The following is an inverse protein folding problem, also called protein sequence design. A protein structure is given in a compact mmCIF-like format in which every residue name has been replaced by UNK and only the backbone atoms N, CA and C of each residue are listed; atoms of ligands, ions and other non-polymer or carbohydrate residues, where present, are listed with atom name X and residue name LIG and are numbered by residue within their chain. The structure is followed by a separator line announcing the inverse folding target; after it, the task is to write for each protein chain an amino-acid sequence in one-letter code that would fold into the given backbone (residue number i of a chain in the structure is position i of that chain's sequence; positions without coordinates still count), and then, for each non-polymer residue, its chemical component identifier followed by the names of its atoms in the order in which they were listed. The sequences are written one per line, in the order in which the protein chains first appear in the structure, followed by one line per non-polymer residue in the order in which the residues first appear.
data_IF_725269411470
#
_entry.id   IF_725269411470
#
_cell.length_a   1.000
_cell.length_b   1.000
_cell.length_c   1.000
_cell.angle_alpha   90.00
_cell.angle_beta   90.00
_cell.angle_gamma   90.00
#
_symmetry.space_group_name_H-M   'P 1'
#
loop_
_entity.id
_entity.type
_entity.pdbx_description
1 polymer ?
#
# COMPACT_ATOMS: atom_id res chain seq x y z
N UNK A 1 20.64 23.58 -10.65
CA UNK A 1 21.59 22.07 -9.89
C UNK A 1 20.89 21.68 -8.80
N UNK A 2 20.66 20.72 -8.07
CA UNK A 2 20.65 20.15 -7.08
C UNK A 2 22.18 20.16 -6.33
N UNK A 3 22.06 19.94 -5.17
CA UNK A 3 23.21 19.32 -4.52
C UNK A 3 23.66 18.39 -4.43
N UNK A 4 24.83 17.95 -4.65
CA UNK A 4 25.50 16.61 -4.95
C UNK A 4 25.37 15.77 -3.59
N UNK A 5 25.37 14.52 -3.44
CA UNK A 5 25.60 14.00 -2.14
C UNK A 5 26.75 14.27 -1.34
N UNK A 6 28.01 14.64 -1.88
CA UNK A 6 29.16 14.92 -1.04
C UNK A 6 28.57 16.75 -0.49
N UNK A 7 27.94 17.11 -0.66
CA UNK A 7 27.67 18.84 -0.63
C UNK A 7 26.75 18.51 0.26
N UNK A 8 26.07 17.68 1.29
CA UNK A 8 25.02 17.45 1.91
C UNK A 8 25.47 17.60 3.40
N UNK A 9 25.11 18.11 4.59
CA UNK A 9 25.30 17.36 5.73
C UNK A 9 25.03 16.67 6.25
N UNK A 10 25.19 15.06 6.09
CA UNK A 10 24.46 13.91 6.75
C UNK A 10 24.23 13.63 8.02
N UNK A 11 24.26 14.62 9.21
CA UNK A 11 23.50 14.84 10.22
C UNK A 11 22.35 15.37 10.18
N UNK A 12 22.34 16.30 9.33
CA UNK A 12 20.61 16.78 8.55
C UNK A 12 19.75 16.10 8.07
N UNK A 13 19.94 14.98 7.40
CA UNK A 13 19.63 13.71 6.97
C UNK A 13 18.55 12.56 7.46
N UNK A 14 17.62 12.52 7.24
CA UNK A 14 16.72 11.76 8.03
C UNK A 14 15.65 10.25 6.91
N UNK A 15 15.37 9.41 6.98
CA UNK A 15 15.23 8.77 6.47
C UNK A 15 13.08 8.88 6.78
N UNK A 16 13.07 9.65 5.55
CA UNK A 16 11.22 10.09 6.46
C UNK A 16 10.57 8.89 5.65
N UNK A 17 10.66 7.93 4.89
CA UNK A 17 9.80 6.71 4.49
C UNK A 17 10.66 5.91 3.31
N UNK A 18 9.79 4.79 3.07
CA UNK A 18 10.49 3.47 1.74
C UNK A 18 8.45 3.22 1.33
N UNK A 19 9.11 3.26 0.13
CA UNK A 19 8.31 2.99 -0.90
C UNK A 19 9.11 1.39 -1.29
N UNK A 20 7.88 0.50 -1.30
CA UNK A 20 7.60 -0.99 -1.73
C UNK A 20 6.84 -1.16 -2.83
N UNK A 21 7.24 -1.63 -4.33
CA UNK A 21 6.74 -1.44 -4.85
C UNK A 21 6.11 -3.03 -5.33
N UNK A 22 5.08 -3.28 -5.91
CA UNK A 22 4.68 -4.93 -6.19
C UNK A 22 3.90 -4.97 -7.60
N UNK A 23 4.29 -6.10 -8.05
CA UNK A 23 3.38 -6.25 -9.34
C UNK A 23 2.31 -7.57 -9.38
N UNK A 24 1.38 -7.15 -8.97
CA UNK A 24 0.17 -8.03 -8.35
C UNK A 24 0.19 -9.29 -9.76
N UNK A 25 0.13 -10.54 -9.81
CA UNK A 25 -0.16 -11.19 -10.96
C UNK A 25 -1.78 -10.90 -10.91
N UNK A 26 -2.14 -11.14 -12.42
CA UNK A 26 -3.57 -11.00 -12.55
C UNK A 26 -4.07 -12.35 -12.60
N UNK A 27 -5.46 -12.07 -12.12
CA UNK A 27 -6.67 -13.24 -11.44
C UNK A 27 -6.52 -14.36 -12.77
N UNK A 28 -6.29 -15.91 -12.66
CA UNK A 28 -6.54 -16.50 -13.78
C UNK A 28 -7.63 -16.86 -14.62
N UNK A 29 -8.65 -15.48 -13.60
CA UNK A 29 -10.14 -15.91 -14.63
C UNK A 29 -10.74 -14.84 -15.41
N UNK A 30 -10.22 -13.94 -16.05
CA UNK A 30 -10.56 -12.61 -16.87
C UNK A 30 -9.46 -13.63 -18.31
N UNK A 31 -10.40 -14.11 -19.46
CA UNK A 31 -10.17 -14.30 -20.65
C UNK A 31 -10.14 -12.96 -21.36
N UNK A 32 -10.74 -11.86 -20.51
CA UNK A 32 -11.45 -10.39 -21.30
C UNK A 32 -10.59 -9.03 -20.93
N UNK A 33 -9.62 -8.91 -20.86
CA UNK A 33 -9.23 -6.92 -20.64
C UNK A 33 -7.79 -7.15 -21.71
N UNK A 34 -8.46 -6.75 -23.06
CA UNK A 34 -7.51 -5.75 -23.96
C UNK A 34 -7.24 -4.11 -23.21
N UNK A 35 -6.69 -4.07 -21.93
CA UNK A 35 -6.43 -2.93 -21.49
C UNK A 35 -4.79 -2.39 -22.13
N UNK A 36 -4.37 -1.84 -23.20
CA UNK A 36 -3.41 -1.42 -23.43
C UNK A 36 -2.51 -0.11 -22.61
N UNK A 37 -3.29 0.34 -21.95
CA UNK A 37 -2.67 1.70 -21.05
C UNK A 37 -1.76 1.72 -20.04
N UNK A 38 -2.15 0.49 -19.14
CA UNK A 38 -1.49 0.02 -17.97
C UNK A 38 -0.29 -0.34 -18.28
N UNK A 39 0.17 -0.89 -18.96
CA UNK A 39 1.89 -1.49 -19.37
C UNK A 39 2.97 -0.50 -19.25
N UNK A 40 2.59 0.77 -19.46
CA UNK A 40 3.50 1.34 -20.08
C UNK A 40 4.69 1.73 -18.14
N UNK A 41 4.04 2.22 -17.06
CA UNK A 41 4.67 2.30 -15.87
C UNK A 41 4.93 0.96 -15.09
N UNK A 42 4.20 -0.45 -15.43
CA UNK A 42 4.39 -1.62 -14.43
C UNK A 42 5.67 -2.45 -15.74
N UNK A 43 5.91 -2.14 -16.88
CA UNK A 43 7.25 -2.45 -17.55
C UNK A 43 8.32 -1.72 -16.80
N UNK A 44 8.48 -0.73 -15.97
CA UNK A 44 9.65 -0.12 -15.28
C UNK A 44 10.12 0.04 -14.14
N UNK A 45 9.10 -1.12 -13.67
CA UNK A 45 9.11 -1.54 -12.14
C UNK A 45 9.03 -2.99 -11.89
N UNK A 46 9.74 -4.17 -11.01
CA UNK A 46 9.41 -5.22 -10.59
C UNK A 46 9.07 -5.64 -8.96
N UNK A 47 8.45 -6.57 -9.14
CA UNK A 47 8.35 -6.71 -7.74
C UNK A 47 9.15 -6.65 -6.62
N UNK A 48 9.99 -6.04 -5.72
CA UNK A 48 10.39 -5.94 -4.79
C UNK A 48 11.32 -7.20 -3.98
N UNK A 49 12.22 -7.80 -4.80
CA UNK A 49 12.90 -9.39 -4.21
C UNK A 49 13.12 -9.54 -2.44
N UNK A 50 12.51 -8.69 -1.76
CA UNK A 50 12.85 -8.73 -0.38
C UNK A 50 11.57 -9.24 0.35
N UNK A 51 10.63 -9.40 -0.28
CA UNK A 51 9.14 -10.07 0.06
C UNK A 51 9.36 -11.17 0.59
N UNK A 52 9.02 -12.23 2.03
CA UNK A 52 8.02 -11.41 2.73
C UNK A 52 8.60 -10.27 3.46
N UNK A 53 7.91 -9.25 3.28
CA UNK A 53 7.59 -7.67 4.60
C UNK A 53 7.78 -8.08 6.12
N UNK A 54 8.14 -7.94 6.92
CA UNK A 54 7.82 -8.28 8.08
C UNK A 54 7.54 -6.76 8.98
N UNK A 55 6.60 -6.38 9.20
CA UNK A 55 6.33 -5.28 9.83
C UNK A 55 5.85 -5.28 11.52
N UNK A 56 6.93 -4.33 12.08
CA UNK A 56 6.54 -4.47 13.50
C UNK A 56 5.42 -2.76 13.88
N UNK A 57 4.65 -3.43 14.19
CA UNK A 57 2.93 -2.48 14.82
C UNK A 57 3.04 -2.07 16.00
N UNK A 58 2.65 -1.15 15.96
CA UNK A 58 2.71 -0.59 17.48
C UNK A 58 1.97 -0.97 18.22
N UNK A 59 2.29 -1.01 19.22
CA UNK A 59 1.43 -1.20 20.53
C UNK A 59 0.46 -0.06 21.08
N UNK A 60 -0.56 -0.58 21.72
CA UNK A 60 -1.84 0.09 22.42
C UNK A 60 -2.82 0.82 21.15
N UNK A 61 -2.85 0.74 19.93
CA UNK A 61 -3.81 1.09 18.85
C UNK A 61 -4.88 0.55 19.19
N UNK A 62 -5.92 1.28 19.19
CA UNK A 62 -7.05 1.38 19.57
C UNK A 62 -8.58 1.99 18.16
N UNK A 63 -9.24 1.26 18.08
CA UNK A 63 -10.63 1.38 17.49
C UNK A 63 -11.02 3.05 17.12
N UNK A 64 -12.36 3.48 16.30
CA UNK A 64 -12.72 4.52 16.71
C UNK A 64 -13.35 4.84 17.23
N UNK A 65 -13.98 4.08 18.08
CA UNK A 65 -14.55 4.07 19.52
C UNK A 65 -13.73 3.78 21.09
N UNK A 66 -12.18 3.87 20.65
CA UNK A 66 -11.39 3.82 21.61
C UNK A 66 -10.72 2.87 22.61
N UNK A 67 -11.48 1.68 21.66
CA UNK A 67 -11.23 0.17 22.27
C UNK A 67 -10.00 -0.63 21.62
N UNK A 68 -9.23 -0.92 22.23
CA UNK A 68 -8.11 -1.15 22.28
C UNK A 68 -8.52 -2.22 21.02
N UNK A 69 -7.78 -2.71 20.28
CA UNK A 69 -6.94 -3.44 19.18
C UNK A 69 -6.45 -4.98 19.65
N UNK A 70 -7.17 -5.88 19.76
CA UNK A 70 -5.95 -7.49 19.94
C UNK A 70 -5.89 -7.34 18.68
N UNK A 71 -4.17 -7.20 18.12
CA UNK A 71 -3.81 -7.52 16.78
C UNK A 71 -1.87 -8.49 17.25
N UNK A 72 -1.19 -8.94 16.40
CA UNK A 72 0.00 -9.46 16.89
C UNK A 72 1.16 -7.99 16.74
N UNK A 73 2.20 -8.46 17.26
CA UNK A 73 3.51 -7.47 17.05
C UNK A 73 3.83 -7.44 15.86
N UNK A 74 3.38 -8.52 15.07
CA UNK A 74 4.23 -8.31 14.11
C UNK A 74 3.04 -8.79 12.59
N UNK A 75 3.37 -8.31 11.21
CA UNK A 75 2.54 -8.15 10.04
C UNK A 75 3.19 -8.93 9.13
N UNK A 76 3.24 -9.87 8.36
CA UNK A 76 3.89 -10.34 7.20
C UNK A 76 3.14 -10.03 5.99
N UNK A 77 3.89 -9.30 5.05
CA UNK A 77 3.35 -8.88 3.52
C UNK A 77 4.10 -9.43 3.19
N UNK A 78 3.39 -10.48 2.22
CA UNK A 78 3.75 -10.90 0.97
C UNK A 78 2.81 -10.43 0.00
N UNK A 79 3.80 -10.61 -1.05
CA UNK A 79 3.49 -10.22 -2.72
C UNK A 79 2.09 -10.83 -2.86
N UNK A 80 0.83 -11.62 -2.61
CA UNK A 80 -0.14 -12.18 -2.62
C UNK A 80 -1.12 -11.00 -1.50
N UNK A 81 -0.85 -10.71 -0.67
CA UNK A 81 -1.39 -9.78 0.36
C UNK A 81 -2.59 -8.96 0.42
N UNK A 82 -3.63 -9.36 0.43
CA UNK A 82 -4.90 -8.31 -0.15
C UNK A 82 -5.60 -7.02 1.24
N UNK A 83 -6.18 -6.39 0.45
CA UNK A 83 -6.93 -5.37 1.01
C UNK A 83 -8.01 -6.13 3.04
N UNK A 84 -8.38 -7.01 2.80
CA UNK A 84 -9.10 -7.67 3.84
C UNK A 84 -7.88 -7.94 5.18
N UNK A 85 -7.19 -8.60 4.64
CA UNK A 85 -5.76 -9.13 5.31
C UNK A 85 -5.23 -7.98 5.98
N UNK A 86 -4.95 -7.01 5.16
CA UNK A 86 -4.05 -5.42 5.61
C UNK A 86 -5.59 -5.11 7.05
N UNK A 87 -6.53 -5.02 6.35
CA UNK A 87 -7.65 -4.81 7.48
C UNK A 87 -8.04 -5.71 8.55
N UNK A 88 -7.88 -6.70 8.58
CA UNK A 88 -8.18 -8.18 9.87
C UNK A 88 -6.84 -7.63 10.67
N UNK A 89 -5.37 -7.50 10.01
CA UNK A 89 -4.60 -7.37 11.24
C UNK A 89 -4.52 -6.02 11.90
N UNK A 90 -4.59 -4.92 10.65
CA UNK A 90 -4.17 -3.44 11.52
C UNK A 90 -5.61 -2.56 12.09
N UNK A 91 -6.94 -3.11 11.59
CA UNK A 91 -7.89 -2.40 11.90
C UNK A 91 -8.25 -1.74 11.37
N UNK A 92 -9.21 -0.62 11.34
CA UNK A 92 -9.97 0.61 9.70
C UNK A 92 -8.58 1.75 10.30
N UNK A 93 -8.71 1.73 8.74
CA UNK A 93 -7.77 3.10 8.80
C UNK A 93 -7.78 4.24 8.71
N UNK A 94 -7.11 4.57 9.25
CA UNK A 94 -7.29 6.36 9.98
C UNK A 94 -7.65 7.05 8.45
N UNK A 95 -6.63 6.96 7.42
CA UNK A 95 -7.34 7.84 6.09
C UNK A 95 -7.43 6.97 5.08
N UNK A 96 -8.29 7.06 4.46
CA UNK A 96 -8.36 6.50 3.09
C UNK A 96 -9.01 7.45 2.19
N UNK A 97 -8.56 6.77 0.54
CA UNK A 97 -8.86 7.56 -0.91
C UNK A 97 -8.62 6.48 -2.18
N UNK A 98 -8.87 7.15 -3.23
CA UNK A 98 -8.82 6.74 -4.54
C UNK A 98 -10.00 5.69 -4.75
N UNK A 99 -9.44 5.12 -6.04
CA UNK A 99 -10.71 4.62 -6.50
C UNK A 99 -11.94 5.02 -7.71
N UNK A 100 -11.78 5.97 -7.30
CA UNK A 100 -12.82 6.79 -8.52
C UNK A 100 -11.54 7.87 -9.32
N UNK A 101 -11.46 7.87 -10.40
CA UNK A 101 -10.98 8.51 -11.15
C UNK A 101 -11.32 8.02 -12.64
N UNK A 102 -10.33 8.78 -13.95
CA UNK A 102 -10.95 8.23 -14.77
C UNK A 102 -9.85 7.14 -15.28
N UNK A 103 -10.77 6.00 -16.86
CA UNK A 103 -10.29 4.64 -16.65
C UNK A 103 -8.10 5.06 -17.41
N UNK A 104 -7.92 6.39 -18.04
CA UNK A 104 -6.51 6.68 -18.46
C UNK A 104 -5.64 6.56 -17.12
N UNK A 105 -5.78 6.73 -16.00
CA UNK A 105 -5.10 7.93 -15.10
C UNK A 105 -5.46 7.54 -13.30
N UNK A 106 -6.43 6.38 -13.20
CA UNK A 106 -6.81 6.67 -11.44
C UNK A 106 -6.31 6.10 -11.08
N UNK A 107 -5.44 6.48 -9.69
CA UNK A 107 -4.86 5.54 -8.41
C UNK A 107 -5.81 4.67 -7.75
N UNK A 108 -5.37 3.68 -7.45
CA UNK A 108 -6.43 2.63 -7.18
C UNK A 108 -6.97 3.39 -5.62
N UNK A 109 -7.69 2.27 -4.99
CA UNK A 109 -7.97 2.40 -3.49
C UNK A 109 -6.37 2.39 -2.79
N UNK A 110 -6.33 3.58 -1.63
CA UNK A 110 -5.33 3.50 -0.80
C UNK A 110 -6.11 3.22 0.42
N UNK A 111 -5.40 2.50 1.09
CA UNK A 111 -5.41 2.94 2.91
C UNK A 111 -4.21 3.65 3.49
N UNK A 112 -4.27 3.87 4.81
CA UNK A 112 -3.48 4.73 5.55
C UNK A 112 -3.52 4.37 7.12
N UNK A 113 -2.75 3.74 7.74
CA UNK A 113 -2.69 3.95 8.94
C UNK A 113 -1.54 4.58 9.55
N UNK A 114 -1.68 5.50 9.99
CA UNK A 114 -0.72 6.82 10.49
C UNK A 114 -0.39 6.27 11.55
N UNK A 115 -0.86 5.61 12.75
CA UNK A 115 -0.16 5.01 14.37
C UNK A 115 1.14 3.90 13.81
N UNK A 116 0.71 3.51 12.59
CA UNK A 116 1.92 2.35 12.09
C UNK A 116 2.76 2.73 11.52
N UNK A 117 2.95 4.07 10.69
CA UNK A 117 3.34 4.47 10.04
C UNK A 117 3.35 3.26 8.51
N UNK A 118 2.38 2.76 8.26
CA UNK A 118 1.80 2.40 7.16
C UNK A 118 0.89 2.68 6.48
N UNK A 119 1.15 2.49 4.85
CA UNK A 119 -0.08 3.57 4.04
C UNK A 119 0.07 1.96 2.86
N UNK A 120 -0.91 1.57 1.87
CA UNK A 120 -1.04 0.67 0.97
C UNK A 120 -1.92 1.10 -0.04
N UNK A 121 -1.11 1.74 -1.50
CA UNK A 121 -2.14 1.52 -2.59
C UNK A 121 -2.02 0.13 -3.57
N UNK A 122 -3.48 0.03 -3.54
CA UNK A 122 -4.09 -1.17 -4.35
C UNK A 122 -4.15 -1.33 -5.86
N UNK A 123 -3.70 -2.49 -6.12
CA UNK A 123 -3.51 -2.51 -7.11
C UNK A 123 -4.71 -3.67 -7.84
N UNK A 124 -4.66 -3.13 -9.69
CA UNK A 124 -5.65 -4.59 -10.25
C UNK A 124 -6.93 -3.33 -10.42
N UNK A 125 -8.17 -4.38 -11.28
CA UNK A 125 -9.39 -3.95 -11.65
C UNK A 125 -10.09 -3.76 -10.76
N UNK A 126 -9.59 -4.59 -9.51
CA UNK A 126 -10.80 -5.04 -7.85
C UNK A 126 -10.39 -3.31 -7.17
N UNK A 127 -9.16 -2.60 -7.42
CA UNK A 127 -8.84 -1.83 -6.63
C UNK A 127 -9.57 -0.08 -7.74
N UNK A 128 -9.80 -0.09 -8.53
CA UNK A 128 -10.68 0.78 -9.59
C UNK A 128 -11.72 0.88 -9.93
N UNK A 129 -12.71 2.25 -10.08
CA UNK A 129 -13.61 2.65 -10.82
C UNK A 129 -14.70 2.49 -9.77
N UNK A 130 -16.28 2.54 -10.51
CA UNK A 130 -17.03 2.34 -9.56
C UNK A 130 -17.55 1.04 -8.75
N UNK A 131 -17.26 0.75 -7.60
CA UNK A 131 -17.47 0.11 -6.50
C UNK A 131 -16.10 -0.91 -6.29
N UNK A 132 -15.18 0.46 -6.09
CA UNK A 132 -13.55 0.01 -6.16
C UNK A 132 -13.36 -0.40 -4.22
N UNK A 133 -14.61 0.32 -3.91
CA UNK A 133 -14.58 0.38 -2.33
C UNK A 133 -15.22 -1.05 -1.43
N UNK A 134 -15.97 -1.72 -2.39
CA UNK A 134 -16.70 -2.97 -2.11
C UNK A 134 -15.98 -4.01 -2.47
N UNK A 135 -14.98 -3.80 -3.11
CA UNK A 135 -13.93 -5.16 -4.37
C UNK A 135 -13.05 -5.23 -4.00
N UNK A 136 -12.56 -3.98 -3.12
CA UNK A 136 -10.89 -3.96 -2.78
C UNK A 136 -10.64 -4.58 -1.63
N UNK A 137 -11.31 -5.33 -0.75
CA UNK A 137 -11.25 -6.40 -0.22
C UNK A 137 -10.51 -7.27 -0.62
N UNK A 138 -10.67 -7.70 -1.90
CA UNK A 138 -9.75 -8.92 -2.44
C UNK A 138 -8.98 -8.10 -3.69
N UNK A 139 -8.06 -6.86 -3.41
CA UNK A 139 -7.18 -6.08 -4.17
C UNK A 139 -5.75 -6.39 -3.90
N UNK A 140 -4.70 -6.50 -4.43
CA UNK A 140 -3.69 -6.91 -4.15
C UNK A 140 -2.77 -5.59 -4.14
N UNK A 141 -1.92 -5.51 -2.67
CA UNK A 141 -0.90 -4.50 -2.77
C UNK A 141 -0.33 -4.42 -4.12
N UNK A 142 -0.43 -2.50 -4.16
CA UNK A 142 0.50 -2.33 -5.47
C UNK A 142 2.01 -1.66 -4.86
N UNK A 143 1.74 -0.63 -3.90
CA UNK A 143 3.02 0.02 -3.35
C UNK A 143 2.42 -0.03 -1.68
N UNK A 144 3.72 -0.73 -0.99
CA UNK A 144 3.75 -0.49 0.46
C UNK A 144 4.58 0.86 0.65
N UNK A 145 4.06 1.76 1.47
CA UNK A 145 4.91 2.70 1.83
C UNK A 145 4.78 2.49 4.04
N UNK A 146 6.32 2.78 3.66
CA UNK A 146 6.50 2.71 5.18
C UNK A 146 6.73 3.77 5.95
N UNK A 147 6.61 4.60 7.21
CA UNK A 147 7.03 5.96 7.47
C UNK A 147 6.99 5.89 8.70
N UNK A 148 7.84 7.10 9.31
CA UNK A 148 7.85 6.90 11.10
C UNK A 148 6.44 7.06 11.76
N UNK A 149 5.97 6.41 12.17
CA UNK A 149 4.72 6.35 13.05
C UNK A 149 4.38 8.11 13.24
N UNK A 150 3.09 8.71 12.53
CA UNK A 150 2.86 10.05 13.57
C UNK A 150 1.80 9.89 14.59
N UNK A 151 2.54 10.24 15.66
CA UNK A 151 0.94 10.77 16.51
C UNK A 151 0.27 12.00 16.31
#
# INVERSE_FOLDING_TARGET
MGLTRSALRDADLVLEGLDFYNVPKPAPSDPKTKGTSARKAELAFSTFPGIPLVLALAEGATDKDGKALSRPPHFTVEAATSGKEFVGCLGEPTRKGGGAGPSSGSIGIWCEWTGDGVMVEFGGDEAKGPQAWERGKDAVWRVLSIFPPKQ
#
